data_IF_641881570943
#
_entry.id   IF_641881570943
#
_cell.length_a   1.000
_cell.length_b   1.000
_cell.length_c   1.000
_cell.angle_alpha   90.00
_cell.angle_beta   90.00
_cell.angle_gamma   90.00
#
_symmetry.space_group_name_H-M   'P 1'
#
loop_
_entity.id
_entity.type
_entity.pdbx_description
1 polymer ?
#
# COMPACT_ATOMS: atom_id res chain seq x y z
N UNK A 1 8.33 2.96 11.16
CA UNK A 1 7.59 4.60 10.35
C UNK A 1 8.07 4.67 9.17
N UNK A 2 6.87 4.63 8.00
CA UNK A 2 7.49 4.99 6.59
C UNK A 2 6.57 6.40 5.96
N UNK A 3 7.50 7.16 5.48
CA UNK A 3 7.26 8.26 4.80
C UNK A 3 7.19 7.91 3.30
N UNK A 4 5.42 8.25 3.04
CA UNK A 4 5.44 8.25 1.31
C UNK A 4 5.36 9.50 0.96
N UNK A 5 6.28 9.55 -0.03
CA UNK A 5 6.68 11.07 -1.25
C UNK A 5 4.97 11.00 -2.14
N UNK A 6 5.18 12.28 -2.42
CA UNK A 6 3.33 12.77 -2.89
C UNK A 6 3.69 12.60 -4.63
N UNK A 7 4.60 11.49 -4.82
CA UNK A 7 5.18 11.25 -6.09
C UNK A 7 5.13 9.80 -6.27
N UNK A 8 5.05 9.04 -5.09
CA UNK A 8 5.18 7.43 -5.28
C UNK A 8 4.25 6.71 -6.50
N UNK A 9 2.79 7.85 -6.28
CA UNK A 9 1.85 7.10 -6.89
C UNK A 9 2.64 7.00 -8.33
N UNK A 10 2.85 8.10 -9.11
CA UNK A 10 3.20 8.18 -10.35
C UNK A 10 4.70 7.31 -10.31
N UNK A 11 5.52 7.46 -9.63
CA UNK A 11 6.61 6.00 -9.79
C UNK A 11 5.92 4.61 -9.66
N UNK A 12 4.93 4.55 -9.14
CA UNK A 12 4.69 2.71 -9.34
C UNK A 12 3.60 3.11 -10.71
N UNK A 13 2.30 3.65 -10.96
CA UNK A 13 2.16 3.95 -11.93
C UNK A 13 2.83 3.78 -13.60
N UNK A 14 4.23 3.85 -13.47
CA UNK A 14 5.29 4.12 -14.47
C UNK A 14 5.91 2.87 -14.20
N UNK A 15 6.07 2.36 -13.45
CA UNK A 15 6.61 0.74 -13.21
C UNK A 15 5.26 -0.75 -13.30
N UNK A 16 3.83 -0.42 -12.96
CA UNK A 16 2.69 -1.54 -12.60
C UNK A 16 2.65 -1.54 -14.08
N UNK A 17 2.21 -0.11 -14.84
CA UNK A 17 1.28 0.20 -15.55
C UNK A 17 0.04 1.09 -15.11
N UNK A 18 -0.41 0.89 -14.07
CA UNK A 18 -1.55 1.17 -13.35
C UNK A 18 -1.64 3.56 -13.46
N UNK A 19 -1.98 3.82 -14.65
CA UNK A 19 -2.13 5.15 -14.18
C UNK A 19 -3.62 5.73 -13.66
N UNK A 20 -4.09 4.64 -13.31
CA UNK A 20 -5.75 5.84 -12.41
C UNK A 20 -5.31 7.00 -12.03
N UNK A 21 -6.07 7.85 -12.71
CA UNK A 21 -5.77 8.97 -12.26
C UNK A 21 -5.73 9.61 -10.61
N UNK A 22 -6.55 8.64 -10.00
CA UNK A 22 -6.69 8.82 -8.73
C UNK A 22 -5.45 8.85 -7.93
N UNK A 23 -4.23 8.14 -8.19
CA UNK A 23 -3.18 8.27 -7.87
C UNK A 23 -2.19 9.21 -8.20
N UNK A 24 -2.28 9.81 -8.88
CA UNK A 24 -1.26 10.56 -10.15
C UNK A 24 -1.10 11.97 -9.52
N UNK A 25 -2.73 12.80 -9.20
CA UNK A 25 -2.29 13.88 -8.78
C UNK A 25 -3.47 14.50 -8.26
N UNK A 26 -3.52 15.33 -7.78
CA UNK A 26 -4.37 15.58 -6.07
C UNK A 26 -5.71 16.01 -6.97
N UNK A 27 -5.69 17.16 -8.26
CA UNK A 27 -6.56 17.85 -8.65
C UNK A 27 -7.46 16.34 -9.39
N UNK A 28 -7.15 15.56 -10.17
CA UNK A 28 -7.78 14.18 -10.39
C UNK A 28 -8.17 13.27 -9.64
N UNK A 29 -7.77 13.30 -8.34
CA UNK A 29 -8.12 12.51 -7.17
C UNK A 29 -9.08 12.85 -6.42
N UNK A 30 -9.06 14.23 -6.34
CA UNK A 30 -10.83 15.04 -6.17
C UNK A 30 -11.66 14.64 -7.16
N UNK A 31 -11.88 15.12 -8.05
CA UNK A 31 -13.07 14.24 -8.83
C UNK A 31 -13.53 13.31 -8.31
N UNK A 32 -12.57 12.35 -7.95
CA UNK A 32 -13.15 10.66 -7.11
C UNK A 32 -13.25 10.76 -5.79
N UNK A 33 -13.50 12.20 -4.71
CA UNK A 33 -13.59 12.16 -3.32
C UNK A 33 -12.96 12.13 -2.48
N UNK A 34 -11.35 12.57 -3.34
CA UNK A 34 -10.05 11.98 -2.20
C UNK A 34 -9.67 13.80 -1.92
N UNK A 35 -8.98 14.34 -1.13
CA UNK A 35 -8.76 15.18 -0.75
C UNK A 35 -7.56 15.74 -1.56
N UNK A 36 -6.44 14.35 -1.74
CA UNK A 36 -5.65 14.57 -2.16
C UNK A 36 -5.01 12.70 -2.81
N UNK A 37 -4.03 12.82 -3.78
CA UNK A 37 -3.50 11.60 -4.12
C UNK A 37 -3.19 10.62 -3.67
N UNK A 38 -3.96 9.20 -3.29
CA UNK A 38 -3.75 8.20 -2.93
C UNK A 38 -2.94 7.37 -3.04
N UNK A 39 -1.87 6.80 -2.51
CA UNK A 39 -1.03 5.10 -2.72
C UNK A 39 -1.77 4.16 -3.74
N UNK A 40 -1.27 3.49 -4.50
CA UNK A 40 -1.65 2.45 -5.13
C UNK A 40 -1.72 1.39 -4.01
N UNK A 41 -2.92 0.94 -3.82
CA UNK A 41 -2.82 -0.42 -3.17
C UNK A 41 -1.79 -1.70 -3.15
N UNK A 42 -1.76 -1.82 -4.67
CA UNK A 42 -0.68 -3.24 -5.12
C UNK A 42 0.96 -2.42 -4.52
N UNK A 43 0.79 -0.80 -4.39
CA UNK A 43 2.23 -0.94 -3.83
C UNK A 43 2.49 -0.71 -2.41
N UNK A 44 1.33 -0.66 -1.75
CA UNK A 44 1.19 -0.91 -0.26
C UNK A 44 1.50 -1.90 0.20
N UNK A 45 0.93 -3.63 -0.66
CA UNK A 45 1.22 -4.55 -0.66
C UNK A 45 2.78 -5.07 -1.07
N UNK A 46 3.12 -4.19 -2.25
CA UNK A 46 4.43 -5.14 -2.62
C UNK A 46 5.24 -4.31 -1.57
N UNK A 47 5.38 -3.12 -0.92
CA UNK A 47 6.38 -2.60 0.34
C UNK A 47 6.40 -3.32 1.50
N UNK A 48 4.87 -3.80 2.06
CA UNK A 48 4.64 -4.84 3.23
C UNK A 48 5.94 -6.27 2.68
N UNK A 49 5.23 -6.64 1.64
CA UNK A 49 5.92 -7.70 0.98
C UNK A 49 7.44 -8.23 0.83
N UNK A 50 7.82 -6.64 0.41
CA UNK A 50 9.27 -6.13 0.74
C UNK A 50 9.73 -6.28 2.02
N UNK A 51 9.12 -5.45 3.05
CA UNK A 51 9.47 -5.65 4.20
C UNK A 51 9.86 -6.84 4.99
N UNK A 52 8.62 -7.82 4.46
CA UNK A 52 8.18 -8.82 5.51
C UNK A 52 9.24 -10.13 5.46
N UNK A 53 9.30 -10.07 4.12
CA UNK A 53 10.78 -11.32 3.01
C UNK A 53 9.23 -12.14 3.19
N UNK A 54 9.24 -12.66 1.94
CA UNK A 54 8.67 -14.22 1.16
C UNK A 54 9.33 -15.29 1.15
N UNK A 55 8.42 -16.18 1.38
CA UNK A 55 9.77 -17.77 1.08
C UNK A 55 9.09 -17.76 -0.55
N UNK A 56 10.34 -18.61 -1.18
CA UNK A 56 10.04 -18.74 -2.61
C UNK A 56 9.00 -19.21 -3.51
N UNK A 57 8.03 -19.87 -2.56
CA UNK A 57 6.71 -19.43 -3.21
C UNK A 57 6.29 -19.33 -1.61
N UNK A 58 4.38 -18.43 -1.84
CA UNK A 58 3.62 -18.00 -1.13
C UNK A 58 2.60 -17.79 -1.51
N UNK A 59 1.44 -18.25 -0.93
CA UNK A 59 0.22 -17.54 -1.16
C UNK A 59 0.09 -15.89 -0.20
N UNK A 60 -0.44 -14.72 -0.82
CA UNK A 60 -0.47 -13.93 -0.31
C UNK A 60 -1.64 -13.34 -0.76
N UNK A 61 -2.47 -13.19 0.77
CA UNK A 61 -3.72 -12.78 1.00
C UNK A 61 -3.56 -11.21 1.49
N UNK A 62 -4.48 -9.87 0.99
CA UNK A 62 -4.39 -8.63 1.14
C UNK A 62 -5.52 -8.04 1.21
N UNK A 63 -6.02 -7.18 2.34
CA UNK A 63 -7.49 -6.40 2.58
C UNK A 63 -7.06 -5.03 2.24
N UNK A 64 -7.84 -4.16 1.51
CA UNK A 64 -7.89 -2.94 1.58
C UNK A 64 -8.84 -2.69 2.29
N UNK A 65 -8.46 -1.67 3.53
CA UNK A 65 -9.25 -0.80 4.60
C UNK A 65 -9.41 0.88 4.56
N UNK A 66 -8.85 0.91 3.84
CA UNK A 66 -8.61 2.30 3.59
C UNK A 66 -7.38 2.94 3.19
N UNK A 67 -7.66 4.26 2.23
CA UNK A 67 -6.80 4.53 1.48
C UNK A 67 -5.55 5.64 1.84
N UNK A 68 -4.55 5.20 2.05
CA UNK A 68 -3.03 6.23 2.23
C UNK A 68 -2.96 7.56 1.31
N UNK A 69 -2.96 8.38 1.74
CA UNK A 69 -3.32 9.78 1.14
C UNK A 69 -1.78 10.23 1.04
N UNK A 70 -1.45 10.26 0.10
CA UNK A 70 -0.07 11.14 -0.48
C UNK A 70 -0.17 12.84 -0.60
N UNK A 71 1.30 13.08 -0.03
CA UNK A 71 1.95 12.70 0.43
C UNK A 71 1.90 12.06 2.25
N UNK A 72 2.48 11.07 2.88
CA UNK A 72 1.61 10.36 4.63
C UNK A 72 2.57 10.05 4.72
N UNK A 73 2.18 9.21 6.22
CA UNK A 73 3.45 8.50 7.25
C UNK A 73 2.35 7.22 7.38
N UNK A 74 2.89 5.87 7.69
CA UNK A 74 2.35 5.30 8.04
C UNK A 74 3.30 4.30 8.41
N UNK A 75 2.88 3.16 9.68
CA UNK A 75 3.35 2.73 10.30
C UNK A 75 3.30 1.06 10.00
N UNK A 76 4.01 0.29 9.78
CA UNK A 76 4.08 -0.99 9.26
C UNK A 76 4.26 -1.60 10.91
N UNK A 77 3.74 -3.12 10.96
CA UNK A 77 3.77 -3.87 11.91
C UNK A 77 3.60 -5.26 11.09
N UNK A 78 4.10 -6.64 11.62
CA UNK A 78 4.14 -7.48 10.99
C UNK A 78 4.55 -8.64 12.82
N UNK A 79 3.90 -9.99 11.89
CA UNK A 79 3.82 -10.95 13.14
C UNK A 79 3.62 -12.00 13.09
N UNK A 80 4.46 -13.26 13.15
CA UNK A 80 4.14 -14.45 12.17
C UNK A 80 4.08 -13.96 10.52
N UNK A 81 3.23 -14.45 9.78
CA UNK A 81 2.72 -14.47 8.77
C UNK A 81 2.20 -13.18 8.30
N UNK A 82 2.12 -12.27 9.48
CA UNK A 82 0.35 -11.38 9.10
C UNK A 82 1.54 -9.97 9.15
N UNK A 83 0.70 -9.05 8.33
CA UNK A 83 1.25 -7.71 8.28
C UNK A 83 0.15 -7.44 8.08
N UNK A 84 0.49 -5.67 8.97
CA UNK A 84 -0.54 -4.47 9.07
C UNK A 84 0.38 -3.30 8.64
N UNK A 85 -0.34 -2.45 7.89
CA UNK A 85 -0.36 -0.45 7.31
C UNK A 85 -1.06 0.25 7.80
N UNK A 86 -1.20 1.07 9.38
CA UNK A 86 -1.24 2.02 9.83
C UNK A 86 -1.58 3.21 9.02
N UNK A 87 -2.18 3.83 9.64
CA UNK A 87 -2.28 5.71 9.86
C UNK A 87 -1.26 6.39 11.16
N UNK A 88 -1.84 7.70 11.42
CA UNK A 88 -1.33 8.32 12.02
C UNK A 88 -2.58 8.28 13.87
N UNK A 89 -3.65 7.85 13.05
CA UNK A 89 -4.81 7.67 14.65
C UNK A 89 -5.22 6.51 14.47
N UNK A 90 -4.13 5.20 14.27
CA UNK A 90 -4.31 3.73 14.33
C UNK A 90 -4.78 3.31 13.27
N UNK A 91 -5.42 4.39 12.06
CA UNK A 91 -6.51 3.94 10.67
C UNK A 91 -5.98 2.47 10.12
N UNK A 92 -5.95 1.70 10.11
CA UNK A 92 -5.64 0.33 9.38
C UNK A 92 -5.99 0.38 7.71
N UNK A 93 -5.45 0.89 7.20
CA UNK A 93 -5.24 0.80 5.76
C UNK A 93 -4.89 -0.62 4.83
N UNK A 94 -4.05 -1.33 5.21
CA UNK A 94 -3.70 -2.90 4.69
C UNK A 94 -4.04 -3.69 6.06
N UNK A 95 -4.55 -4.57 6.05
CA UNK A 95 -4.40 -5.96 6.65
C UNK A 95 -3.75 -6.81 5.45
N UNK A 96 -2.91 -8.29 5.72
CA UNK A 96 -2.41 -9.00 4.74
C UNK A 96 -1.45 -10.51 5.55
N UNK A 97 -1.62 -11.78 4.63
CA UNK A 97 -1.20 -12.52 5.16
C UNK A 97 -0.35 -13.24 4.60
N UNK A 98 0.63 -13.54 4.41
CA UNK A 98 2.05 -14.34 3.76
C UNK A 98 1.64 -16.08 4.30
N UNK A 99 1.83 -17.06 3.55
CA UNK A 99 1.72 -18.06 3.91
C UNK A 99 2.15 -19.27 3.15
N UNK A 100 3.52 -19.89 3.28
CA UNK A 100 3.85 -20.67 2.56
C UNK A 100 3.26 -21.51 1.67
N UNK A 101 3.29 -21.78 0.06
CA UNK A 101 2.91 -22.63 -0.58
C UNK A 101 3.30 -24.19 -0.01
N UNK A 102 3.17 -24.63 0.57
CA UNK A 102 3.40 -26.02 0.85
C UNK A 102 3.45 -26.93 -0.60
N UNK A 103 4.72 -27.41 -0.62
CA UNK A 103 5.36 -28.05 -1.58
C UNK A 103 5.16 -29.64 -1.50
#
# INVERSE_FOLDING_TARGET
EWHLAGDVGRRYGAASGDRNPIHLHPLTARLFGFPRAIAHGMWTVARCLAEHGTPGAAFVRAEFRAPVLLPGTVTYAAEGGRFELRGHDDRVHVTGEVRPLLT
#
